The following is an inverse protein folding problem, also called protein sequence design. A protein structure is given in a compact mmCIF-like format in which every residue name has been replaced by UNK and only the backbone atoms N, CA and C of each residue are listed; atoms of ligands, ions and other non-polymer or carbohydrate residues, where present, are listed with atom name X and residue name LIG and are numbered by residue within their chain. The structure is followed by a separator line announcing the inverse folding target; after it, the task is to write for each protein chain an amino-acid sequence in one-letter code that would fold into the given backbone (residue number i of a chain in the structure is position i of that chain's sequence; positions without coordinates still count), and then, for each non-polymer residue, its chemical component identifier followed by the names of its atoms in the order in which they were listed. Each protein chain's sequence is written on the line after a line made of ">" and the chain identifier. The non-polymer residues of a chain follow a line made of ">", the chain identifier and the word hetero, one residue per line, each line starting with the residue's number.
data_IF_147905618050
#
_entry.id   IF_147905618050
#
_cell.length_a   1.000
_cell.length_b   1.000
_cell.length_c   1.000
_cell.angle_alpha   90.00
_cell.angle_beta   90.00
_cell.angle_gamma   90.00
#
_symmetry.space_group_name_H-M   'P 1'
#
loop_
_entity.id
_entity.type
_entity.pdbx_description
1 polymer ?
#
# COMPACT_ATOMS: atom_id res chain seq x y z
N UNK A 1 14.03 -26.26 19.85
CA UNK A 1 14.63 -26.50 18.59
C UNK A 1 15.64 -25.32 17.52
N UNK A 2 16.59 -25.92 16.98
CA UNK A 2 17.42 -24.60 16.56
C UNK A 2 16.98 -23.37 15.58
N UNK A 3 16.97 -21.97 16.26
CA UNK A 3 17.03 -20.77 15.23
C UNK A 3 17.10 -20.81 14.22
N UNK A 4 17.91 -22.00 13.31
CA UNK A 4 18.96 -21.76 12.04
C UNK A 4 17.87 -22.22 10.89
N UNK A 5 16.86 -22.28 10.76
CA UNK A 5 15.56 -22.84 10.04
C UNK A 5 15.09 -22.00 9.19
N UNK A 6 14.47 -20.47 10.24
CA UNK A 6 14.03 -19.57 9.78
C UNK A 6 14.81 -18.75 8.71
N UNK A 7 14.19 -18.57 7.12
CA UNK A 7 14.78 -17.86 6.19
C UNK A 7 14.63 -16.35 6.65
N UNK A 8 15.60 -15.54 6.47
CA UNK A 8 15.71 -13.92 6.84
C UNK A 8 14.46 -13.29 5.69
N UNK A 9 13.81 -12.88 6.18
CA UNK A 9 12.44 -12.10 5.71
C UNK A 9 12.89 -11.01 5.10
N UNK A 10 13.74 -10.42 5.39
CA UNK A 10 14.31 -8.77 4.91
C UNK A 10 15.55 -8.96 3.91
N UNK A 11 15.95 -9.57 3.99
CA UNK A 11 17.34 -10.19 2.46
C UNK A 11 17.13 -11.27 1.95
N UNK A 12 16.58 -12.51 2.42
CA UNK A 12 16.27 -13.19 1.14
C UNK A 12 15.37 -13.29 0.06
N UNK A 13 16.01 -12.91 -1.48
CA UNK A 13 14.93 -12.84 -2.15
C UNK A 13 13.79 -13.89 -2.55
N UNK A 14 13.75 -15.17 -2.35
CA UNK A 14 13.11 -16.22 -2.71
C UNK A 14 11.87 -16.26 -2.03
N UNK A 15 11.84 -15.44 -0.65
CA UNK A 15 10.60 -15.46 0.14
C UNK A 15 9.63 -15.04 -0.63
N UNK A 16 9.61 -13.91 -1.34
CA UNK A 16 9.08 -13.25 -2.38
C UNK A 16 8.01 -13.83 -3.36
N UNK A 17 8.84 -15.28 -3.83
CA UNK A 17 8.31 -15.99 -4.52
C UNK A 17 6.80 -17.79 -3.69
N UNK A 18 7.42 -17.41 -2.85
CA UNK A 18 6.27 -18.40 -1.75
C UNK A 18 6.01 -17.44 -0.41
N UNK A 19 5.70 -16.30 -0.14
CA UNK A 19 5.17 -15.60 0.89
C UNK A 19 4.30 -16.13 1.63
N UNK A 20 3.07 -17.04 0.96
CA UNK A 20 1.97 -17.06 1.77
C UNK A 20 2.87 -18.77 2.84
N UNK A 21 3.32 -19.77 1.72
CA UNK A 21 3.92 -20.93 2.70
C UNK A 21 5.28 -20.13 3.90
N UNK A 22 5.75 -19.14 3.50
CA UNK A 22 6.54 -18.85 4.90
C UNK A 22 6.02 -18.11 5.49
N UNK A 23 4.61 -17.56 5.76
CA UNK A 23 3.94 -16.54 6.37
C UNK A 23 3.10 -17.78 7.31
N UNK A 24 2.88 -18.89 6.73
CA UNK A 24 2.13 -19.52 7.35
C UNK A 24 3.02 -21.11 8.34
N UNK A 25 4.34 -20.60 7.73
CA UNK A 25 5.29 -21.29 8.78
C UNK A 25 5.64 -21.23 9.90
N UNK A 26 5.87 -19.18 9.72
CA UNK A 26 5.92 -18.53 11.19
C UNK A 26 4.70 -18.85 12.04
N UNK A 27 3.48 -18.82 11.42
CA UNK A 27 2.07 -18.81 12.33
C UNK A 27 2.31 -20.52 12.52
N UNK A 28 2.33 -21.18 11.85
CA UNK A 28 2.10 -22.47 12.72
C UNK A 28 3.17 -22.68 13.54
N UNK A 29 4.30 -21.73 14.09
CA UNK A 29 5.12 -21.91 15.19
C UNK A 29 4.57 -21.51 16.23
N UNK A 30 4.08 -19.85 16.14
CA UNK A 30 3.92 -18.94 16.90
C UNK A 30 3.24 -17.90 15.66
N UNK A 31 2.07 -17.51 16.09
CA UNK A 31 1.39 -16.15 15.04
C UNK A 31 2.29 -15.01 15.75
N UNK A 32 2.60 -14.58 16.74
CA UNK A 32 3.99 -13.97 17.61
C UNK A 32 5.46 -14.52 17.51
N UNK A 33 5.83 -13.63 16.12
CA UNK A 33 7.71 -14.74 16.51
C UNK A 33 8.56 -13.44 16.54
N UNK A 34 9.51 -13.94 16.93
CA UNK A 34 10.83 -13.01 16.93
C UNK A 34 11.53 -13.96 16.27
N UNK A 35 11.83 -13.46 14.95
CA UNK A 35 12.93 -13.72 13.68
C UNK A 35 14.15 -13.44 14.33
N UNK A 36 15.05 -14.55 13.54
CA UNK A 36 16.34 -14.34 14.51
C UNK A 36 17.32 -13.32 13.64
N UNK A 37 16.77 -13.28 12.42
CA UNK A 37 18.22 -12.23 11.95
C UNK A 37 18.08 -10.55 12.29
N UNK A 38 17.21 -9.90 12.32
CA UNK A 38 16.77 -8.81 12.42
C UNK A 38 16.32 -8.29 13.99
N UNK A 39 15.84 -9.66 14.75
CA UNK A 39 15.29 -9.69 15.89
C UNK A 39 13.46 -9.03 15.83
N UNK A 40 13.08 -8.69 14.77
CA UNK A 40 11.72 -8.42 14.41
C UNK A 40 10.64 -9.27 15.43
N UNK A 41 9.45 -8.51 15.62
CA UNK A 41 8.43 -10.07 16.13
C UNK A 41 7.46 -9.91 14.79
N UNK A 42 7.66 -10.61 14.26
CA UNK A 42 6.47 -11.29 13.02
C UNK A 42 5.48 -11.35 13.64
N UNK A 43 4.46 -10.29 13.31
CA UNK A 43 2.83 -10.76 13.68
C UNK A 43 1.92 -11.67 12.17
N UNK A 44 1.95 -12.74 12.31
CA UNK A 44 1.03 -13.38 11.29
C UNK A 44 -0.48 -13.98 11.91
N UNK A 45 -0.89 -13.64 12.94
CA UNK A 45 -2.29 -13.92 13.65
C UNK A 45 -3.27 -12.38 13.21
N UNK A 46 -4.37 -13.17 13.00
CA UNK A 46 -5.36 -12.09 13.29
C UNK A 46 -5.98 -11.39 14.85
N UNK A 47 -5.71 -11.77 15.60
CA UNK A 47 -5.86 -11.25 16.50
C UNK A 47 -4.95 -11.03 17.35
N UNK A 48 -4.38 -11.53 16.87
CA UNK A 48 -2.43 -10.43 17.43
C UNK A 48 -2.27 -9.11 16.50
N UNK A 49 -2.38 -9.46 15.82
CA UNK A 49 -2.80 -8.24 14.90
C UNK A 49 -3.64 -6.72 15.11
N UNK A 50 -4.84 -7.57 15.46
CA UNK A 50 -5.72 -6.92 16.11
C UNK A 50 -5.27 -5.76 17.53
N UNK A 51 -4.37 -6.37 18.73
CA UNK A 51 -3.79 -6.05 19.44
C UNK A 51 -2.98 -4.90 19.37
N UNK A 52 -2.05 -5.13 18.36
CA UNK A 52 -1.43 -4.42 17.99
C UNK A 52 -1.82 -2.73 17.35
N UNK A 53 -2.96 -3.37 16.39
CA UNK A 53 -3.66 -1.67 15.86
C UNK A 53 -4.04 -1.28 17.23
N UNK A 54 -4.98 -1.92 18.24
CA UNK A 54 -5.92 -1.21 18.87
C UNK A 54 -4.53 -0.59 20.22
N UNK A 55 -3.32 -1.12 20.16
CA UNK A 55 -2.63 0.07 21.01
C UNK A 55 -1.60 0.93 20.54
N UNK A 56 -2.09 1.27 19.58
CA UNK A 56 -1.35 2.55 18.81
C UNK A 56 -1.24 3.85 19.30
N UNK A 57 -0.12 4.47 19.01
CA UNK A 57 0.04 6.04 19.52
C UNK A 57 0.16 5.70 21.50
N UNK A 58 0.25 5.09 21.88
CA UNK A 58 0.30 4.73 23.47
C UNK A 58 1.40 3.44 23.45
N UNK A 59 1.43 2.24 22.90
CA UNK A 59 2.43 1.27 23.17
C UNK A 59 3.27 1.02 21.85
N UNK A 60 2.52 1.34 20.74
CA UNK A 60 2.95 1.22 19.41
C UNK A 60 3.01 2.67 18.66
N UNK A 61 4.69 2.87 18.88
CA UNK A 61 4.63 4.14 17.81
C UNK A 61 4.57 3.59 15.95
N UNK A 62 4.09 4.29 15.55
CA UNK A 62 3.99 4.25 13.54
C UNK A 62 5.32 5.14 13.26
N UNK A 63 6.31 5.35 14.01
CA UNK A 63 7.50 6.30 13.79
C UNK A 63 8.44 5.22 12.62
N UNK A 64 8.44 4.27 12.69
CA UNK A 64 8.86 3.29 11.75
C UNK A 64 7.97 2.44 10.40
N UNK A 65 7.15 3.03 10.35
CA UNK A 65 5.85 2.64 9.83
C UNK A 65 6.26 2.20 8.43
N UNK A 66 6.68 3.26 7.59
CA UNK A 66 7.82 2.86 6.34
C UNK A 66 8.91 2.64 6.31
N UNK A 67 10.13 1.85 7.39
CA UNK A 67 10.75 1.79 6.93
C UNK A 67 11.58 0.41 8.13
N UNK A 68 10.09 -0.04 8.56
CA UNK A 68 10.18 -1.01 8.99
C UNK A 68 11.39 -1.09 10.31
N UNK A 69 12.29 -2.04 10.27
CA UNK A 69 13.25 -2.26 11.18
C UNK A 69 15.06 -1.73 10.41
N UNK A 70 15.01 -1.43 9.31
CA UNK A 70 16.36 -0.88 8.52
C UNK A 70 15.50 0.67 8.05
N UNK A 71 16.99 1.30 8.21
CA UNK A 71 18.26 1.13 8.55
C UNK A 71 17.58 1.12 10.80
N UNK A 72 18.89 0.50 11.35
CA UNK A 72 18.58 0.23 12.99
C UNK A 72 18.18 2.10 13.37
N UNK A 73 17.79 1.72 14.32
CA UNK A 73 17.29 3.10 15.10
C UNK A 73 18.20 3.42 15.27
N UNK A 74 18.96 5.23 15.16
CA UNK A 74 19.81 5.91 15.60
C UNK A 74 20.21 6.20 17.60
N UNK A 75 19.72 5.18 18.15
CA UNK A 75 20.21 5.11 19.77
C UNK A 75 19.43 3.17 20.28
N UNK A 76 20.32 2.87 20.99
CA UNK A 76 20.07 1.75 21.68
C UNK A 76 18.50 2.11 22.64
N UNK A 77 17.39 1.31 22.74
CA UNK A 77 16.47 1.23 23.34
C UNK A 77 16.55 1.04 24.76
N UNK A 78 16.85 2.02 25.90
CA UNK A 78 16.60 1.90 27.25
C UNK A 78 15.59 3.18 27.65
N UNK A 79 15.61 2.64 28.99
CA UNK A 79 13.94 3.40 30.08
C UNK A 79 13.03 4.13 29.07
N UNK A 80 13.26 5.06 28.29
CA UNK A 80 11.48 6.26 28.16
C UNK A 80 12.30 5.73 26.73
N UNK A 81 11.70 5.29 25.53
CA UNK A 81 11.85 4.86 24.56
C UNK A 81 11.32 5.71 23.64
N UNK A 82 10.03 6.43 24.32
CA UNK A 82 9.29 7.68 23.57
C UNK A 82 10.00 8.78 23.63
N UNK A 83 10.40 8.87 25.31
CA UNK A 83 11.32 10.23 24.64
C UNK A 83 13.21 10.18 23.94
N UNK A 84 13.19 8.96 24.18
CA UNK A 84 14.57 8.56 22.93
C UNK A 84 14.05 9.02 21.48
N UNK A 85 13.10 8.09 21.39
CA UNK A 85 12.56 8.29 20.10
C UNK A 85 12.19 10.14 19.52
N UNK A 86 11.32 10.88 20.60
CA UNK A 86 11.38 12.46 20.19
C UNK A 86 12.38 12.78 19.61
N UNK A 87 13.42 12.77 20.74
CA UNK A 87 14.90 13.12 20.60
C UNK A 87 15.68 13.20 19.29
N UNK A 88 15.82 11.73 18.92
CA UNK A 88 16.01 11.18 17.42
C UNK A 88 15.24 11.67 16.28
N UNK A 89 14.33 12.10 16.39
CA UNK A 89 13.32 11.47 15.57
C UNK A 89 13.43 12.82 14.08
N UNK A 90 14.63 13.39 14.29
CA UNK A 90 15.10 14.03 12.83
C UNK A 90 16.35 13.32 12.48
N UNK A 91 16.79 12.49 12.80
CA UNK A 91 17.70 11.13 12.10
C UNK A 91 16.98 10.21 11.85
N UNK A 92 16.16 10.01 11.92
CA UNK A 92 15.77 8.91 11.35
C UNK A 92 14.94 8.65 9.87
N UNK A 93 15.24 8.26 8.99
CA UNK A 93 14.69 8.29 7.58
C UNK A 93 13.15 8.23 8.00
N UNK A 94 12.55 9.16 6.42
CA UNK A 94 11.16 9.10 6.00
C UNK A 94 10.23 9.43 7.58
N UNK A 95 10.45 10.33 8.26
CA UNK A 95 9.60 10.47 9.29
C UNK A 95 8.68 11.25 9.77
N UNK A 96 8.72 12.28 8.46
CA UNK A 96 7.80 13.13 7.94
C UNK A 96 6.51 13.46 7.69
N UNK A 97 6.18 11.69 7.33
CA UNK A 97 5.02 11.43 6.82
C UNK A 97 3.43 11.58 7.52
N UNK A 98 2.52 11.38 7.09
CA UNK A 98 1.20 11.18 7.78
C UNK A 98 1.59 9.71 8.95
N UNK A 99 1.80 8.59 8.06
CA UNK A 99 1.67 7.36 8.26
C UNK A 99 2.73 7.23 9.72
N UNK A 100 4.10 7.86 9.36
CA UNK A 100 5.01 7.80 11.06
C UNK A 100 4.16 8.73 12.06
N UNK A 101 3.58 9.60 11.81
CA UNK A 101 3.25 9.96 13.05
C UNK A 101 2.46 9.69 13.87
N UNK A 102 2.32 9.93 15.60
CA UNK A 102 1.87 9.37 16.61
C UNK A 102 0.56 10.22 16.87
N UNK A 103 -0.27 9.97 17.90
CA UNK A 103 -0.66 10.70 19.01
C UNK A 103 -1.52 11.52 18.44
N UNK A 104 -1.66 12.90 19.33
CA UNK A 104 -2.11 13.78 18.64
C UNK A 104 -1.73 14.86 17.38
N UNK A 105 -0.61 14.57 17.53
CA UNK A 105 0.21 15.18 16.39
C UNK A 105 -0.35 14.43 14.63
N UNK A 106 -0.51 13.42 14.67
CA UNK A 106 -1.12 12.18 13.92
C UNK A 106 -2.96 13.02 13.75
N UNK A 107 -3.37 12.95 14.89
CA UNK A 107 -5.15 12.88 14.38
C UNK A 107 -5.13 14.15 13.88
N UNK A 108 -4.64 15.26 14.21
CA UNK A 108 -4.57 16.78 13.79
C UNK A 108 -4.71 16.90 12.50
N UNK A 109 -3.19 16.34 11.76
CA UNK A 109 -3.06 16.07 10.24
C UNK A 109 -3.77 15.47 9.73
N UNK A 110 -4.36 13.98 10.38
CA UNK A 110 -4.93 13.42 9.38
C UNK A 110 -6.13 13.71 9.82
N UNK A 111 -6.88 14.67 10.26
CA UNK A 111 -8.19 15.41 10.36
C UNK A 111 -8.53 16.38 9.32
N UNK A 112 -7.18 17.00 8.96
CA UNK A 112 -7.23 17.62 7.89
C UNK A 112 -7.16 17.09 6.59
N UNK A 113 -6.51 15.75 6.43
CA UNK A 113 -6.68 14.82 5.00
C UNK A 113 -8.06 14.36 4.71
N UNK A 114 -8.81 13.83 6.60
CA UNK A 114 -9.95 13.38 5.93
C UNK A 114 -11.51 13.98 5.31
N UNK A 115 -11.03 15.30 5.90
CA UNK A 115 -11.82 16.93 5.98
C UNK A 115 -11.87 17.11 3.93
N UNK A 116 -10.50 16.44 3.27
CA UNK A 116 -10.64 16.98 1.90
C UNK A 116 -11.06 15.41 1.18
N UNK A 117 -11.08 14.60 1.67
CA UNK A 117 -11.53 13.46 1.25
C UNK A 117 -13.09 13.26 1.12
N UNK A 118 -13.36 13.97 0.89
CA UNK A 118 -14.95 13.69 0.78
C UNK A 118 -16.05 13.12 -0.24
N UNK A 119 -16.46 12.70 0.27
CA UNK A 119 -17.44 11.86 -0.80
C UNK A 119 -18.25 12.53 -2.06
N UNK A 120 -18.35 13.56 -2.26
CA UNK A 120 -18.63 14.54 -2.73
C UNK A 120 -17.04 14.52 -3.69
N UNK A 121 -16.10 14.84 -3.72
CA UNK A 121 -14.84 15.09 -4.00
C UNK A 121 -14.56 13.46 -5.08
N UNK A 122 -14.99 12.48 -4.39
CA UNK A 122 -14.53 11.41 -4.70
C UNK A 122 -15.56 10.78 -5.47
N UNK A 123 -16.60 11.27 -6.13
CA UNK A 123 -17.71 10.98 -6.87
C UNK A 123 -17.43 11.84 -7.78
N UNK A 124 -16.58 13.07 -7.70
CA UNK A 124 -16.13 14.02 -9.04
C UNK A 124 -15.00 13.18 -9.60
N UNK A 125 -14.13 13.06 -8.87
CA UNK A 125 -13.10 12.22 -9.23
C UNK A 125 -13.12 10.99 -10.06
N UNK A 126 -14.58 10.70 -9.60
CA UNK A 126 -14.59 9.12 -10.44
C UNK A 126 -15.34 9.89 -12.26
N UNK A 127 -15.91 10.64 -12.18
CA UNK A 127 -16.04 10.83 -13.31
C UNK A 127 -14.54 11.42 -14.49
N UNK A 128 -13.94 11.74 -13.70
CA UNK A 128 -12.62 11.94 -14.32
C UNK A 128 -11.90 10.44 -14.42
N UNK A 129 -11.75 9.35 -13.23
CA UNK A 129 -11.37 8.35 -13.94
C UNK A 129 -12.06 7.49 -14.81
N UNK A 130 -13.28 7.50 -15.55
CA UNK A 130 -13.92 6.58 -16.09
C UNK A 130 -13.63 7.45 -17.03
N UNK A 131 -13.44 8.85 -17.93
CA UNK A 131 -12.81 9.30 -18.38
C UNK A 131 -11.60 8.57 -19.18
N UNK A 132 -10.24 8.81 -17.87
CA UNK A 132 -9.35 8.70 -18.00
C UNK A 132 -8.81 7.17 -18.26
N UNK A 133 -9.45 5.75 -18.01
CA UNK A 133 -9.86 4.77 -18.04
C UNK A 133 -9.80 4.04 -19.35
N UNK A 134 -11.15 5.24 -19.75
CA UNK A 134 -11.42 5.08 -21.41
C UNK A 134 -10.65 5.71 -22.36
N UNK A 135 -9.89 6.18 -21.93
CA UNK A 135 -8.57 6.73 -23.16
C UNK A 135 -7.39 5.52 -23.17
N UNK A 136 -6.96 5.26 -21.65
CA UNK A 136 -5.82 4.57 -21.28
C UNK A 136 -6.26 3.37 -22.52
N UNK A 137 -7.64 2.36 -22.35
CA UNK A 137 -7.97 1.12 -22.97
C UNK A 137 -8.37 1.26 -23.91
N UNK A 138 -8.71 2.64 -24.50
CA UNK A 138 -8.52 3.03 -26.34
C UNK A 138 -7.20 2.70 -26.79
N UNK A 139 -6.29 3.00 -26.30
CA UNK A 139 -4.79 2.88 -26.58
C UNK A 139 -4.12 1.68 -26.27
N UNK A 140 -4.89 0.60 -26.11
CA UNK A 140 -4.56 -0.96 -25.79
C UNK A 140 -5.07 -1.63 -26.00
N UNK A 141 -6.76 -1.25 -26.66
CA UNK A 141 -7.43 -2.30 -26.86
C UNK A 141 -7.45 -3.20 -27.90
N UNK A 142 -6.26 -2.46 -29.58
CA UNK A 142 -6.50 -2.62 -30.91
C UNK A 142 -5.23 -3.01 -30.88
N UNK A 143 -4.52 -3.40 -29.62
CA UNK A 143 -2.71 -4.06 -29.33
C UNK A 143 -3.39 -5.80 -29.52
N UNK A 144 -4.18 -5.76 -28.50
CA UNK A 144 -4.61 -7.29 -27.97
C UNK A 144 -3.71 -7.65 -26.73
N UNK A 145 -3.20 -6.54 -26.09
CA UNK A 145 -2.23 -7.15 -25.24
C UNK A 145 -1.57 -5.99 -24.70
N UNK A 146 -0.56 -6.08 -23.22
CA UNK A 146 0.23 -5.21 -23.14
C UNK A 146 1.39 -5.39 -21.56
N UNK A 147 2.02 -4.73 -21.11
CA UNK A 147 2.77 -5.15 -20.05
C UNK A 147 1.76 -3.96 -19.07
N UNK A 148 0.70 -4.99 -18.31
CA UNK A 148 -0.24 -4.21 -17.76
C UNK A 148 0.05 -3.36 -16.53
N UNK A 149 1.50 -3.27 -15.97
CA UNK A 149 1.67 -2.54 -14.48
C UNK A 149 2.67 -1.09 -15.02
N UNK A 150 3.43 -1.13 -15.92
CA UNK A 150 3.79 -0.07 -16.77
C UNK A 150 3.05 1.07 -17.54
N UNK A 151 2.33 0.20 -18.58
CA UNK A 151 1.75 0.79 -19.31
C UNK A 151 0.15 1.31 -18.98
N UNK A 152 -0.59 0.53 -18.02
CA UNK A 152 -1.78 1.03 -17.70
C UNK A 152 -1.75 0.65 -16.08
N UNK A 153 -1.27 0.33 -15.21
CA UNK A 153 -1.62 0.58 -13.60
C UNK A 153 -0.87 1.58 -13.41
N UNK A 154 -0.03 2.14 -13.69
CA UNK A 154 0.67 2.92 -13.16
C UNK A 154 0.60 4.28 -13.80
N UNK A 155 0.42 4.39 -15.05
CA UNK A 155 -0.33 5.79 -15.65
C UNK A 155 -1.91 5.90 -14.74
N UNK A 156 -2.79 5.15 -14.35
CA UNK A 156 -4.21 5.51 -13.92
C UNK A 156 -4.03 5.60 -12.47
N UNK A 157 -3.02 4.91 -11.78
CA UNK A 157 -3.13 5.74 -10.52
C UNK A 157 -2.29 6.85 -10.35
N UNK A 158 -1.46 6.98 -10.83
CA UNK A 158 -0.58 8.57 -11.13
C UNK A 158 -1.46 9.59 -11.23
N UNK A 159 -2.02 9.45 -12.61
CA UNK A 159 -3.03 10.48 -13.01
C UNK A 159 -3.97 10.69 -12.28
N UNK A 160 -4.86 9.52 -11.39
CA UNK A 160 -5.62 10.09 -10.62
C UNK A 160 -5.49 10.62 -9.22
N UNK A 161 -4.58 9.99 -8.97
CA UNK A 161 -4.09 10.89 -7.21
C UNK A 161 -3.70 12.42 -8.05
N UNK A 162 -3.04 12.61 -9.30
CA UNK A 162 -2.60 13.90 -9.69
C UNK A 162 -3.87 15.14 -10.00
N UNK A 163 -5.02 13.78 -10.46
CA UNK A 163 -6.09 15.02 -10.79
C UNK A 163 -6.88 15.39 -9.35
N UNK A 164 -6.78 14.41 -8.37
CA UNK A 164 -7.78 14.64 -7.26
C UNK A 164 -6.93 15.44 -6.28
N UNK A 165 -5.95 15.41 -6.24
CA UNK A 165 -4.63 16.73 -5.78
C UNK A 165 -4.82 17.99 -6.32
N UNK A 166 -5.46 18.01 -7.37
CA UNK A 166 -5.44 19.90 -8.58
C UNK A 166 -4.13 19.97 -8.79
N UNK A 167 -3.40 18.55 -9.52
CA UNK A 167 -2.24 18.87 -9.89
C UNK A 167 -2.21 19.48 -11.64
N UNK A 168 -1.60 20.75 -11.71
CA UNK A 168 -1.78 21.34 -13.19
C UNK A 168 -1.78 20.26 -14.38
N UNK A 169 -2.85 20.05 -15.11
CA UNK A 169 -2.86 18.96 -16.36
C UNK A 169 -0.88 19.15 -17.29
N UNK A 170 -0.52 20.29 -17.31
CA UNK A 170 0.69 19.84 -18.01
C UNK A 170 1.95 19.82 -17.30
N UNK A 171 1.67 19.45 -15.73
CA UNK A 171 2.57 18.80 -14.86
C UNK A 171 2.80 17.55 -15.02
N UNK A 172 1.60 16.74 -14.57
CA UNK A 172 0.74 15.15 -14.91
C UNK A 172 1.66 14.39 -15.45
N UNK A 173 2.03 14.68 -16.91
CA UNK A 173 2.83 13.66 -17.94
C UNK A 173 4.29 13.69 -16.85
N UNK A 174 5.10 15.16 -16.48
CA UNK A 174 6.10 15.02 -15.84
C UNK A 174 6.48 14.13 -14.81
N UNK A 175 5.56 14.40 -13.36
CA UNK A 175 5.10 13.35 -12.86
C UNK A 175 5.04 11.88 -12.66
N UNK A 176 4.48 11.48 -13.84
CA UNK A 176 4.42 10.43 -14.50
C UNK A 176 5.81 9.69 -14.93
N UNK A 177 6.37 10.38 -15.69
CA UNK A 177 7.67 9.69 -16.23
C UNK A 177 8.84 10.15 -14.72
N UNK A 178 9.02 11.16 -14.12
CA UNK A 178 9.55 11.22 -12.76
C UNK A 178 9.12 10.12 -11.34
N UNK A 179 8.30 9.40 -11.32
CA UNK A 179 7.17 8.26 -10.73
C UNK A 179 7.47 6.94 -11.60
N UNK A 180 8.00 6.96 -12.75
CA UNK A 180 8.10 5.19 -13.31
C UNK A 180 8.45 4.28 -12.49
N UNK A 181 8.58 3.43 -12.85
CA UNK A 181 8.38 1.80 -11.90
C UNK A 181 9.89 1.85 -12.04
N UNK A 182 10.48 2.15 -10.69
CA UNK A 182 12.11 2.45 -10.58
C UNK A 182 11.75 1.08 -9.11
N UNK A 183 11.91 -0.26 -8.96
CA UNK A 183 12.00 -0.97 -7.96
C UNK A 183 13.33 -0.92 -7.54
N UNK A 184 14.58 -0.34 -7.87
CA UNK A 184 15.81 0.25 -6.87
C UNK A 184 15.32 1.32 -5.63
N UNK A 185 14.57 1.94 -6.47
CA UNK A 185 14.33 2.89 -5.15
C UNK A 185 13.95 2.46 -4.15
N UNK A 186 13.46 1.59 -4.00
CA UNK A 186 12.71 0.85 -2.63
C UNK A 186 13.28 -0.62 -2.14
N UNK A 187 14.42 -0.87 -2.73
CA UNK A 187 15.43 -2.14 -2.08
C UNK A 187 16.01 -2.63 -3.59
N UNK A 188 16.91 -2.42 -4.17
CA UNK A 188 17.24 -3.04 -5.15
C UNK A 188 18.67 -3.98 -4.93
N UNK A 189 19.37 -4.83 -5.21
CA UNK A 189 20.77 -5.68 -5.38
C UNK A 189 21.62 -5.22 -4.39
N UNK A 190 21.42 -4.41 -3.63
CA UNK A 190 22.57 -3.64 -2.85
C UNK A 190 22.61 -3.83 -1.72
N UNK A 191 21.39 -4.85 -1.33
CA UNK A 191 20.89 -5.18 0.22
C UNK A 191 20.20 -3.51 0.34
N UNK A 192 19.22 -3.98 1.72
CA UNK A 192 18.11 -3.14 2.18
C UNK A 192 18.95 -1.86 2.57
N UNK A 193 19.46 -0.87 1.59
CA UNK A 193 20.12 0.69 1.93
C UNK A 193 18.78 1.42 2.30
N UNK A 194 18.17 2.00 2.78
CA UNK A 194 17.19 2.78 2.67
C UNK A 194 17.86 4.42 2.09
N UNK A 195 17.74 4.56 1.22
CA UNK A 195 18.13 5.58 0.59
C UNK A 195 17.07 6.51 0.87
N UNK A 196 17.77 8.25 0.66
CA UNK A 196 17.30 9.34 0.84
C UNK A 196 14.96 9.14 0.37
N UNK A 197 14.57 9.76 1.53
CA UNK A 197 13.19 10.15 1.70
C UNK A 197 12.96 10.17 0.01
N UNK A 198 12.43 9.51 -0.69
CA UNK A 198 11.93 8.97 -2.38
C UNK A 198 10.97 10.44 -2.59
N UNK A 199 9.59 10.58 -1.95
CA UNK A 199 9.38 12.15 -1.96
C UNK A 199 10.20 13.33 -2.05
N UNK A 200 11.30 13.73 -1.27
CA UNK A 200 11.70 15.09 -1.01
C UNK A 200 12.21 15.56 -2.54
N UNK A 201 12.38 14.92 -3.55
CA UNK A 201 12.13 15.61 -5.24
C UNK A 201 11.42 16.48 -5.40
N UNK A 202 10.00 16.01 -4.82
CA UNK A 202 8.18 16.15 -4.74
C UNK A 202 8.04 17.65 -4.57
N UNK A 203 8.82 17.74 -3.14
CA UNK A 203 8.59 18.71 -2.21
C UNK A 203 8.21 20.24 -3.07
N UNK A 204 9.55 20.66 -3.85
CA UNK A 204 9.57 21.89 -3.80
C UNK A 204 8.57 22.19 -4.61
N UNK A 205 8.10 21.40 -5.92
CA UNK A 205 7.30 21.32 -6.87
C UNK A 205 6.01 21.40 -5.69
N UNK A 206 5.48 21.03 -5.08
CA UNK A 206 3.99 20.36 -4.46
C UNK A 206 4.03 21.98 -3.58
N UNK A 207 5.08 22.79 -2.75
CA UNK A 207 5.16 23.70 -2.30
C UNK A 207 4.80 25.00 -3.34
N UNK A 208 5.45 24.53 -4.51
CA UNK A 208 5.22 26.10 -5.11
C UNK A 208 3.59 25.77 -5.61
N UNK A 209 3.17 24.54 -5.85
CA UNK A 209 1.44 24.32 -6.24
C UNK A 209 0.93 24.85 -4.85
N UNK A 210 0.96 24.78 -3.64
CA UNK A 210 0.48 25.41 -1.97
C UNK A 210 0.62 26.88 -2.59
N UNK A 211 1.78 27.77 -2.67
CA UNK A 211 2.02 29.29 -3.00
C UNK A 211 0.78 29.67 -3.98
N UNK A 212 0.91 28.94 -5.26
CA UNK A 212 -0.06 29.74 -5.75
C UNK A 212 -1.29 29.69 -5.50
N UNK A 213 -1.57 28.59 -5.07
CA UNK A 213 -3.38 28.33 -4.36
C UNK A 213 -3.56 29.26 -2.70
N UNK A 214 -2.47 29.51 -2.20
CA UNK A 214 -2.49 30.51 -1.60
C UNK A 214 -2.79 31.94 -2.37
N UNK A 215 -1.94 31.97 -3.08
CA UNK A 215 -2.23 32.99 -4.29
C UNK A 215 -3.49 33.27 -4.68
N UNK A 216 -4.11 32.53 -5.19
CA UNK A 216 -5.26 32.53 -6.14
C UNK A 216 -5.91 30.80 -5.63
N UNK A 217 -6.86 31.20 -5.04
CA UNK A 217 -7.25 29.35 -5.10
C UNK A 217 -8.65 29.32 -6.13
N UNK A 218 -7.97 27.51 -6.59
CA UNK A 218 -8.70 26.90 -7.73
C UNK A 218 -10.18 26.22 -7.40
N UNK A 219 -10.41 26.11 -6.07
CA UNK A 219 -11.20 25.03 -5.54
C UNK A 219 -11.23 23.65 -5.25
N UNK A 220 -9.57 23.26 -5.61
CA UNK A 220 -9.14 22.29 -5.74
C UNK A 220 -8.98 21.62 -4.16
N UNK A 221 -8.32 20.48 -4.10
CA UNK A 221 -7.51 19.61 -3.07
C UNK A 221 -6.63 20.97 -2.35
N UNK A 222 -5.65 21.34 -3.37
CA UNK A 222 -4.61 22.21 -2.86
C UNK A 222 -5.36 23.21 -2.51
N UNK A 223 -6.04 23.72 -3.11
CA UNK A 223 -6.80 25.07 -2.15
C UNK A 223 -7.37 25.24 -1.20
N UNK A 224 -7.96 23.78 -1.17
CA UNK A 224 -8.18 23.54 0.18
C UNK A 224 -7.72 23.24 1.27
N UNK A 225 -6.90 22.55 0.90
CA UNK A 225 -5.55 22.07 2.06
C UNK A 225 -4.22 23.70 2.31
N UNK A 226 -4.58 24.24 1.62
CA UNK A 226 -3.97 25.68 1.72
C UNK A 226 -5.11 26.53 3.14
N UNK A 227 -6.13 26.22 2.98
CA UNK A 227 -7.61 26.81 3.97
C UNK A 227 -7.43 25.94 4.82
N UNK A 228 -7.13 24.91 5.24
CA UNK A 228 -6.96 24.26 6.73
C UNK A 228 -6.66 24.73 7.32
N UNK A 229 -7.69 24.70 8.54
CA UNK A 229 -6.70 25.19 10.25
C UNK A 229 -7.15 23.83 11.06
N UNK A 230 -5.68 23.95 12.32
CA UNK A 230 -5.91 22.76 13.16
C UNK A 230 -7.48 23.28 14.12
N UNK A 231 -7.58 22.37 14.91
CA UNK A 231 -8.82 22.69 16.10
C UNK A 231 -8.79 23.80 16.73
N UNK A 232 -7.74 24.40 16.82
CA UNK A 232 -7.31 25.79 17.58
C UNK A 232 -7.77 27.30 16.52
N UNK A 233 -7.61 26.83 15.57
CA UNK A 233 -7.81 27.73 14.92
C UNK A 233 -6.70 28.25 14.17
N UNK A 234 -5.39 27.86 14.41
CA UNK A 234 -4.01 27.84 13.84
C UNK A 234 -4.23 26.76 12.42
N UNK A 235 -3.14 27.98 11.68
CA UNK A 235 -3.00 27.65 10.40
C UNK A 235 -1.61 26.49 10.53
N UNK A 236 -1.81 25.81 9.40
CA UNK A 236 -0.85 24.65 9.33
C UNK A 236 0.54 25.79 8.78
N UNK A 237 1.76 25.16 9.08
CA UNK A 237 2.97 25.42 8.02
C UNK A 237 2.81 25.10 6.58
N UNK A 238 3.35 26.04 5.70
CA UNK A 238 3.16 25.66 4.49
C UNK A 238 4.08 24.42 4.03
N UNK A 239 5.06 24.29 4.89
CA UNK A 239 6.11 22.94 5.04
C UNK A 239 5.28 21.80 4.89
N UNK A 240 4.36 21.81 6.11
CA UNK A 240 3.67 20.07 6.42
C UNK A 240 3.11 20.71 5.56
N UNK A 241 2.02 21.12 5.14
CA UNK A 241 1.35 20.99 3.96
C UNK A 241 1.69 20.15 2.65
N UNK A 242 2.64 21.08 2.68
CA UNK A 242 3.68 20.14 1.28
C UNK A 242 3.84 18.55 1.21
N UNK A 243 4.28 18.72 2.58
CA UNK A 243 4.78 17.12 2.97
C UNK A 243 3.61 16.20 2.76
N UNK A 244 1.98 16.85 3.46
CA UNK A 244 1.28 16.03 3.78
C UNK A 244 0.84 15.90 1.75
N UNK A 245 0.62 17.06 0.96
CA UNK A 245 0.58 16.68 -0.30
C UNK A 245 1.37 15.54 -0.92
N UNK A 246 2.47 15.89 -0.76
CA UNK A 246 4.17 14.96 -1.20
C UNK A 246 3.38 13.06 -1.28
N UNK A 247 3.18 13.14 0.27
CA UNK A 247 2.78 12.02 1.17
C UNK A 247 1.62 11.32 0.27
N UNK A 248 0.71 12.23 0.04
CA UNK A 248 -0.91 11.64 -0.51
C UNK A 248 -0.45 11.47 -1.70
N UNK A 249 0.03 12.01 -2.31
CA UNK A 249 0.33 11.61 -4.09
C UNK A 249 1.43 10.38 -3.89
N UNK A 250 2.41 10.03 -3.39
CA UNK A 250 3.29 9.16 -3.33
C UNK A 250 2.45 7.43 -2.75
N UNK A 251 1.93 7.54 -1.49
CA UNK A 251 0.95 6.94 -1.23
C UNK A 251 -0.17 6.19 -2.14
N UNK A 252 -0.76 7.15 -2.74
CA UNK A 252 -1.91 6.50 -3.88
C UNK A 252 -1.61 5.90 -5.00
N UNK A 253 -0.59 6.04 -5.42
CA UNK A 253 0.12 5.99 -7.09
C UNK A 253 0.61 4.72 -6.90
N UNK A 254 1.78 4.21 -6.00
CA UNK A 254 2.10 2.76 -6.02
C UNK A 254 1.60 1.58 -5.92
N UNK A 255 0.03 2.00 -4.51
CA UNK A 255 0.11 0.65 -4.12
C UNK A 255 -1.31 0.07 -4.82
N UNK A 256 -1.89 1.53 -5.42
CA UNK A 256 -3.09 1.18 -6.65
C UNK A 256 -2.75 0.39 -7.69
N UNK A 257 -1.65 0.87 -8.11
CA UNK A 257 -1.34 0.16 -9.67
C UNK A 257 -1.03 -1.51 -9.15
N UNK A 258 -0.37 -2.17 -8.24
CA UNK A 258 -0.32 -3.37 -7.51
C UNK A 258 -1.66 -4.04 -7.60
N UNK A 259 -2.55 -3.19 -6.81
CA UNK A 259 -3.59 -4.02 -6.79
C UNK A 259 -3.89 -4.16 -7.99
N UNK A 260 -4.61 -3.34 -8.88
CA UNK A 260 -4.56 -3.27 -9.98
C UNK A 260 -4.14 -4.95 -11.33
N UNK A 261 -2.68 -4.56 -10.94
CA UNK A 261 -1.50 -5.95 -11.57
C UNK A 261 -2.18 -7.11 -10.81
N UNK A 262 -2.51 -7.29 -9.64
CA UNK A 262 -3.16 -8.42 -9.20
C UNK A 262 -4.19 -9.32 -9.52
N UNK A 263 -5.00 -7.73 -9.29
CA UNK A 263 -6.70 -8.23 -10.34
C UNK A 263 -6.27 -9.10 -11.29
N UNK A 264 -5.84 -8.40 -12.40
CA UNK A 264 -5.30 -9.03 -13.45
C UNK A 264 -4.77 -9.93 -13.84
N UNK A 265 -4.04 -10.47 -12.58
CA UNK A 265 -3.10 -11.78 -12.75
C UNK A 265 -4.10 -12.67 -12.02
N UNK A 266 -4.79 -12.67 -11.58
CA UNK A 266 -5.92 -13.62 -11.09
C UNK A 266 -7.20 -13.59 -12.11
N UNK A 267 -7.72 -12.71 -12.95
CA UNK A 267 -8.53 -12.86 -13.86
C UNK A 267 -7.69 -13.62 -14.79
N UNK A 268 -6.53 -13.17 -15.71
CA UNK A 268 -6.07 -14.48 -16.84
C UNK A 268 -5.68 -15.66 -15.93
N UNK A 269 -5.54 -15.68 -14.85
CA UNK A 269 -4.79 -17.35 -13.95
C UNK A 269 -6.44 -18.14 -13.73
N UNK A 270 -7.63 -17.22 -13.64
CA UNK A 270 -8.51 -17.89 -13.63
C UNK A 270 -9.89 -17.47 -14.31
N UNK A 271 -9.96 -18.11 -15.09
CA UNK A 271 -10.81 -17.41 -16.82
C UNK A 271 -12.36 -17.94 -16.29
N UNK A 272 -12.57 -18.90 -15.41
CA UNK A 272 -14.30 -18.70 -14.80
C UNK A 272 -14.50 -17.53 -13.70
N UNK A 273 -13.43 -17.07 -13.33
CA UNK A 273 -14.16 -15.57 -12.67
C UNK A 273 -14.14 -14.99 -13.31
N UNK A 274 -13.46 -14.40 -15.09
CA UNK A 274 -13.45 -13.37 -15.57
C UNK A 274 -15.32 -13.69 -16.08
N UNK A 275 -15.83 -15.16 -16.67
CA UNK A 275 -17.26 -14.88 -16.81
C UNK A 275 -18.31 -14.61 -16.17
N UNK A 276 -17.79 -14.78 -14.63
CA UNK A 276 -18.74 -14.48 -13.77
C UNK A 276 -18.86 -13.24 -13.54
N UNK A 277 -18.20 -12.74 -13.72
CA UNK A 277 -17.79 -11.12 -13.24
C UNK A 277 -18.39 -10.50 -14.88
N UNK A 278 -18.36 -10.89 -15.38
CA UNK A 278 -18.82 -10.25 -17.24
C UNK A 278 -20.78 -10.50 -16.80
N UNK A 279 -21.19 -11.29 -16.78
CA UNK A 279 -22.08 -11.34 -16.07
C UNK A 279 -22.50 -11.05 -15.11
N UNK A 280 -21.96 -10.90 -13.82
CA UNK A 280 -22.51 -10.50 -12.82
C UNK A 280 -21.59 -9.25 -12.13
N UNK A 281 -21.46 -8.02 -12.81
CA UNK A 281 -20.57 -6.54 -12.55
C UNK A 281 -20.51 -6.46 -11.24
N UNK A 282 -21.59 -6.35 -10.30
CA UNK A 282 -22.09 -6.40 -9.17
C UNK A 282 -21.21 -6.80 -7.86
N UNK A 283 -20.58 -7.68 -8.68
CA UNK A 283 -19.46 -8.57 -8.14
C UNK A 283 -18.04 -7.77 -8.01
N UNK A 284 -17.92 -7.25 -8.69
CA UNK A 284 -16.57 -6.67 -8.79
C UNK A 284 -15.67 -6.16 -7.28
N UNK A 285 -16.77 -5.25 -6.59
CA UNK A 285 -16.34 -4.93 -5.51
C UNK A 285 -15.59 -6.24 -4.49
N UNK A 286 -16.56 -7.30 -4.84
CA UNK A 286 -16.40 -8.75 -3.84
C UNK A 286 -15.04 -8.96 -4.21
N UNK A 287 -14.91 -8.78 -5.46
CA UNK A 287 -13.37 -9.65 -6.31
C UNK A 287 -12.09 -8.67 -5.57
N UNK A 288 -12.45 -7.50 -5.72
CA UNK A 288 -11.40 -6.58 -5.48
C UNK A 288 -10.81 -6.66 -3.91
N UNK A 289 -11.99 -7.43 -2.82
CA UNK A 289 -11.81 -7.22 -1.41
C UNK A 289 -10.88 -8.91 -1.15
N UNK A 290 -11.19 -9.55 -2.35
CA UNK A 290 -10.63 -11.41 -2.28
C UNK A 290 -9.22 -10.88 -2.92
N UNK A 291 -9.29 -9.95 -3.55
CA UNK A 291 -7.58 -9.94 -4.01
C UNK A 291 -6.50 -9.51 -3.40
N UNK A 292 -7.52 -8.36 -2.42
CA UNK A 292 -6.85 -7.64 -1.44
C UNK A 292 -6.29 -8.79 -0.10
N UNK A 293 -7.39 -9.72 -0.08
CA UNK A 293 -7.01 -10.58 1.16
C UNK A 293 -5.77 -11.43 0.90
N UNK A 294 -5.78 -11.82 -0.51
CA UNK A 294 -4.68 -13.30 -0.95
C UNK A 294 -3.66 -12.25 -1.19
N UNK A 295 -3.52 -10.88 -1.91
CA UNK A 295 -2.01 -10.11 -2.64
C UNK A 295 -2.01 -8.79 -1.92
N UNK A 296 -2.21 -8.98 -0.50
CA UNK A 296 -1.82 -7.03 0.17
C UNK A 296 -1.01 -6.62 -0.40
N UNK A 297 -1.05 -5.41 -1.42
CA UNK A 297 0.46 -4.37 -1.41
C UNK A 297 1.18 -3.81 -1.12
N UNK A 298 0.46 -3.80 0.71
CA UNK A 298 1.93 -3.94 1.65
C UNK A 298 1.56 -5.25 2.39
N UNK A 299 3.31 -5.42 2.13
CA UNK A 299 3.67 -6.83 3.02
C UNK A 299 3.59 -6.59 4.50
N UNK A 300 4.00 -5.49 5.18
CA UNK A 300 4.19 -5.72 6.47
C UNK A 300 4.07 -3.94 6.76
N UNK A 301 3.36 -3.89 8.35
CA UNK A 301 2.90 -2.46 8.54
C UNK A 301 3.67 -2.58 9.96
N UNK A 302 5.17 -1.88 10.33
CA UNK A 302 6.08 -2.12 11.45
C UNK A 302 5.55 -1.03 12.50
N UNK A 303 5.48 -1.40 13.61
CA UNK A 303 5.82 -0.58 14.94
C UNK A 303 6.91 -0.26 15.87
N UNK A 304 7.03 0.63 16.41
CA UNK A 304 8.36 0.56 17.44
C UNK A 304 7.50 0.23 18.76
N UNK A 305 7.65 -0.94 19.88
CA UNK A 305 6.88 -0.79 21.09
C UNK A 305 8.05 0.08 22.00
N UNK A 306 6.49 1.19 22.30
CA UNK A 306 7.49 2.21 23.34
C UNK A 306 7.49 1.84 24.73
N UNK A 307 6.77 0.89 25.05
CA UNK A 307 6.82 0.44 26.55
C UNK A 307 6.97 -1.35 26.21
N UNK A 308 7.43 -2.21 27.26
CA UNK A 308 7.42 -3.67 27.64
C UNK A 308 5.39 -3.85 27.29
N UNK A 309 5.38 -5.03 26.57
CA UNK A 309 3.38 -5.22 26.33
C UNK A 309 3.72 -6.80 25.96
N UNK A 310 2.89 -7.40 25.98
CA UNK A 310 2.34 -8.50 25.60
C UNK A 310 1.58 -8.62 24.37
N UNK A 311 1.66 -9.44 23.60
CA UNK A 311 0.80 -9.90 22.31
C UNK A 311 0.66 -11.26 22.52
N UNK A 312 -0.51 -11.70 22.02
CA UNK A 312 -0.79 -12.84 21.82
C UNK A 312 0.02 -13.25 22.98
N UNK A 313 0.13 -13.93 24.29
CA UNK A 313 1.06 -14.53 25.35
C UNK A 313 2.36 -14.20 25.04
N UNK A 314 2.95 -13.60 24.00
CA UNK A 314 4.68 -13.42 23.48
C UNK A 314 4.79 -11.68 24.15
N UNK A 315 6.07 -12.25 25.45
CA UNK A 315 6.34 -10.68 25.74
C UNK A 315 7.02 -9.90 24.57
N UNK A 316 6.98 -8.74 24.58
CA UNK A 316 7.78 -7.59 23.31
C UNK A 316 8.68 -6.81 24.28
N UNK A 317 9.53 -6.70 24.59
CA UNK A 317 10.63 -5.71 24.93
C UNK A 317 9.64 -4.23 24.38
N UNK A 318 10.00 -2.99 25.12
CA UNK A 318 10.44 -1.18 24.91
C UNK A 318 11.48 -1.80 24.10
N UNK A 319 11.22 -0.75 22.81
CA UNK A 319 12.50 -0.73 21.48
C UNK A 319 12.96 -1.68 20.73
N UNK A 320 11.25 -2.94 20.70
CA UNK A 320 11.16 -3.78 19.93
C UNK A 320 10.63 -3.22 18.41
N UNK A 321 10.92 -3.97 17.04
CA UNK A 321 10.55 -3.62 16.25
C UNK A 321 9.32 -4.73 16.26
N UNK A 322 7.97 -4.48 15.05
CA UNK A 322 6.86 -5.71 15.61
C UNK A 322 6.15 -4.91 14.11
N UNK A 323 6.28 -6.28 12.93
CA UNK A 323 5.69 -5.74 11.69
C UNK A 323 4.38 -7.10 11.73
N UNK A 324 3.46 -6.48 11.27
CA UNK A 324 2.52 -7.00 11.02
C UNK A 324 2.10 -7.35 9.58
N UNK A 325 2.50 -8.61 9.29
CA UNK A 325 2.57 -9.51 8.23
C UNK A 325 1.20 -9.62 7.63
N UNK A 326 0.96 -8.76 6.59
CA UNK A 326 -0.49 -8.34 5.93
C UNK A 326 -1.21 -9.96 5.38
N UNK A 327 -0.06 -10.36 4.33
CA UNK A 327 -0.31 -11.60 3.74
C UNK A 327 -0.57 -13.19 4.74
N UNK A 328 0.18 -12.68 6.24
CA UNK A 328 0.17 -14.01 6.82
C UNK A 328 -1.59 -13.99 7.76
N UNK A 329 -1.61 -13.05 8.26
CA UNK A 329 -2.98 -12.46 9.14
C UNK A 329 -4.31 -12.36 8.20
N UNK A 330 -4.27 -12.40 6.96
CA UNK A 330 -5.24 -12.83 5.86
C UNK A 330 -5.40 -13.22 5.82
N UNK A 331 -4.30 -14.71 6.16
CA UNK A 331 -4.57 -15.81 5.39
C UNK A 331 -4.77 -16.84 7.04
N UNK A 332 -4.97 -16.17 8.09
CA UNK A 332 -4.72 -16.60 9.31
C UNK A 332 -6.49 -17.94 9.36
N UNK A 333 -6.24 -19.20 9.17
CA UNK A 333 -7.22 -20.30 9.24
C UNK A 333 -8.64 -19.87 10.56
N UNK A 334 -8.37 -19.26 11.31
CA UNK A 334 -9.01 -19.00 13.24
C UNK A 334 -10.23 -18.10 12.55
N UNK A 335 -9.63 -17.14 11.39
CA UNK A 335 -10.09 -16.37 10.69
C UNK A 335 -11.01 -16.29 9.70
N UNK A 336 -10.65 -16.62 8.62
CA UNK A 336 -10.70 -17.23 7.31
C UNK A 336 -10.65 -18.61 6.76
N UNK A 337 -11.64 -19.28 6.93
CA UNK A 337 -11.82 -20.80 6.49
C UNK A 337 -11.34 -20.58 5.13
N UNK A 338 -10.67 -22.54 4.59
CA UNK A 338 -9.74 -22.36 3.28
C UNK A 338 -9.08 -20.99 3.10
N UNK A 339 -7.99 -20.56 3.86
CA UNK A 339 -7.33 -19.17 3.76
C UNK A 339 -6.56 -19.49 2.14
N UNK A 340 -6.05 -20.13 1.66
CA UNK A 340 -5.76 -20.36 1.06
C UNK A 340 -6.63 -20.59 -1.08
N UNK A 341 -7.54 -20.86 -0.91
CA UNK A 341 -9.10 -20.62 -1.75
C UNK A 341 -8.95 -19.33 -1.99
N UNK A 342 -9.21 -19.08 -2.93
CA UNK A 342 -9.91 -17.89 -3.49
C UNK A 342 -11.13 -17.66 -3.53
N UNK A 343 -11.75 -16.93 -3.17
CA UNK A 343 -13.56 -17.03 -2.54
C UNK A 343 -13.94 -16.12 -1.96
N UNK A 344 -13.87 -14.98 -3.59
CA UNK A 344 -15.01 -13.72 -3.20
C UNK A 344 -16.44 -13.57 -2.85
N UNK A 345 -16.93 -14.80 -2.87
CA UNK A 345 -18.30 -14.97 -2.07
C UNK A 345 -18.08 -15.05 -0.85
N UNK A 346 -16.75 -15.02 0.24
CA UNK A 346 -17.05 -15.35 1.03
C UNK A 346 -17.30 -14.16 2.55
N UNK A 347 -18.36 -14.44 3.44
CA UNK A 347 -19.01 -13.83 4.18
C UNK A 347 -17.90 -12.68 4.77
N UNK A 348 -16.70 -12.88 4.93
CA UNK A 348 -16.13 -12.11 5.81
C UNK A 348 -14.33 -11.56 5.04
N UNK A 349 -14.65 -11.20 3.92
CA UNK A 349 -13.74 -11.05 3.26
C UNK A 349 -13.59 -9.36 3.17
N UNK A 350 -13.95 -8.68 3.88
CA UNK A 350 -14.01 -7.61 4.23
C UNK A 350 -13.01 -7.76 5.57
N UNK A 351 -13.28 -8.19 6.36
CA UNK A 351 -12.39 -8.23 7.37
C UNK A 351 -11.04 -8.37 7.37
N UNK A 352 -10.38 -8.48 6.18
CA UNK A 352 -8.80 -8.38 5.25
C UNK A 352 -8.66 -7.39 5.99
N UNK A 353 -7.01 -7.07 6.24
CA UNK A 353 -6.46 -6.00 7.07
C UNK A 353 -5.35 -5.42 5.47
N UNK A 354 -5.61 -5.28 4.70
CA UNK A 354 -4.58 -5.08 3.59
C UNK A 354 -4.76 -3.01 3.83
N UNK A 355 -6.05 -2.56 3.78
CA UNK A 355 -6.15 -1.27 4.60
C UNK A 355 -5.26 -1.15 6.15
N UNK A 356 -4.72 -1.32 7.02
CA UNK A 356 -4.60 -1.59 8.27
C UNK A 356 -6.11 -1.52 8.65
N UNK A 357 -5.67 -0.94 10.03
CA UNK A 357 -6.66 -1.08 10.99
C UNK A 357 -6.63 -0.07 12.03
N UNK A 358 -7.82 0.84 12.80
CA UNK A 358 -7.32 1.48 13.88
C UNK A 358 -6.82 3.10 13.35
N UNK A 359 -6.57 3.74 14.01
CA UNK A 359 -6.15 5.17 14.06
C UNK A 359 -5.06 5.32 12.30
N UNK A 360 -4.59 3.98 12.15
CA UNK A 360 -4.14 4.59 10.84
C UNK A 360 -4.62 3.46 9.57
N UNK A 361 -5.81 3.40 9.90
CA UNK A 361 -6.24 3.09 8.90
C UNK A 361 -6.22 3.56 7.38
N UNK A 362 -5.76 3.07 6.24
CA UNK A 362 -5.78 3.68 5.13
C UNK A 362 -6.77 4.99 4.66
N UNK A 363 -6.51 5.89 4.21
CA UNK A 363 -7.38 7.17 4.19
C UNK A 363 -7.79 7.30 2.87
N UNK A 364 -6.89 6.67 1.77
CA UNK A 364 -7.16 6.09 0.38
C UNK A 364 -7.90 5.40 0.20
N UNK A 365 -8.15 4.38 0.81
CA UNK A 365 -9.17 2.85 0.81
C UNK A 365 -10.45 3.12 -0.09
N UNK A 366 -11.36 4.52 -0.28
CA UNK A 366 -12.52 4.45 -0.97
C UNK A 366 -11.90 4.88 -2.27
N UNK A 367 -11.10 5.91 -2.65
CA UNK A 367 -9.98 5.95 -4.06
C UNK A 367 -9.91 4.88 -4.54
N UNK A 368 -8.80 4.42 -3.78
CA UNK A 368 -8.04 2.75 -4.24
C UNK A 368 -9.03 1.68 -5.17
N UNK A 369 -10.57 1.51 -3.78
CA UNK A 369 -11.38 0.83 -4.77
C UNK A 369 -12.47 0.97 -5.35
N UNK A 370 -12.30 2.23 -6.19
CA UNK A 370 -13.25 2.78 -7.44
C UNK A 370 -12.51 3.14 -8.48
N UNK A 371 -11.53 3.03 -7.90
CA UNK A 371 -10.17 3.52 -9.35
C UNK A 371 -10.06 2.13 -9.76
N UNK A 372 -9.44 0.71 -9.34
CA UNK A 372 -9.58 -0.37 -10.05
C UNK A 372 -10.79 -1.09 -10.33
N UNK A 373 -11.81 -0.48 -9.49
CA UNK A 373 -13.35 -1.30 -10.24
C UNK A 373 -13.68 -0.63 -11.34
N UNK A 374 -13.53 0.54 -11.72
CA UNK A 374 -13.73 1.27 -12.54
C UNK A 374 -12.82 0.56 -13.95
N UNK A 375 -11.56 0.40 -13.38
CA UNK A 375 -10.48 -0.20 -14.53
C UNK A 375 -10.75 -1.77 -14.76
N UNK A 376 -11.24 -2.42 -13.85
CA UNK A 376 -12.36 -3.89 -14.29
C UNK A 376 -13.21 -3.84 -14.93
N UNK A 377 -14.05 -2.82 -14.08
CA UNK A 377 -15.26 -2.96 -15.01
C UNK A 377 -15.43 -2.69 -17.10
N UNK A 378 -14.10 -1.53 -17.06
CA UNK A 378 -14.77 -1.27 -18.25
C UNK A 378 -13.49 -1.61 -19.45
N UNK A 379 -12.74 -2.80 -19.01
CA UNK A 379 -11.49 -3.90 -19.48
C UNK A 379 -12.72 -5.20 -19.78
N UNK A 380 -13.41 -5.53 -18.58
CA UNK A 380 -14.34 -6.87 -18.59
C UNK A 380 -15.26 -6.18 -19.49
N UNK A 381 -15.65 -5.24 -20.03
CA UNK A 381 -16.60 -5.11 -20.92
C UNK A 381 -16.35 -4.78 -22.54
N UNK A 382 -14.61 -4.54 -22.46
CA UNK A 382 -14.67 -4.34 -23.77
C UNK A 382 -13.66 -5.42 -24.50
N UNK A 383 -13.42 -6.54 -23.19
CA UNK A 383 -12.60 -8.11 -23.56
C UNK A 383 -13.85 -8.54 -23.48
N UNK A 384 -13.06 -9.79 -24.46
CA UNK A 384 -14.09 -11.47 -24.21
C UNK A 384 -13.30 -12.05 -23.54
N UNK A 385 -12.07 -12.23 -23.64
CA UNK A 385 -10.83 -12.99 -22.69
C UNK A 385 -9.53 -12.78 -22.57
N UNK A 386 -9.30 -12.45 -21.00
CA UNK A 386 -8.00 -12.10 -20.77
C UNK A 386 -7.20 -13.01 -20.18
N UNK A 387 -6.39 -13.58 -20.93
CA UNK A 387 -4.93 -14.47 -20.14
C UNK A 387 -3.68 -13.82 -20.29
N UNK A 388 -2.94 -15.11 -19.62
CA UNK A 388 -0.90 -13.90 -18.84
C UNK A 388 -0.73 -14.71 -20.39
N UNK A 389 -0.16 -13.66 -20.81
CA UNK A 389 0.62 -13.99 -22.07
C UNK A 389 2.26 -15.21 -21.70
N UNK A 390 1.60 -16.44 -22.23
CA UNK A 390 2.72 -17.36 -21.96
C UNK A 390 4.04 -17.68 -22.48
N UNK A 391 4.59 -16.26 -23.32
CA UNK A 391 5.97 -16.02 -24.04
C UNK A 391 6.82 -15.61 -22.47
N UNK A 392 6.10 -14.93 -21.67
CA UNK A 392 6.68 -14.30 -20.97
C UNK A 392 6.87 -14.89 -19.44
N UNK A 393 5.29 -15.40 -19.26
CA UNK A 393 5.06 -15.82 -18.02
C UNK A 393 5.31 -17.33 -17.92
N UNK A 394 5.01 -18.46 -19.19
CA UNK A 394 4.77 -19.29 -18.79
C UNK A 394 3.64 -19.91 -19.32
N UNK A 395 3.40 -21.11 -19.82
CA UNK A 395 1.96 -22.22 -19.97
C UNK A 395 1.49 -22.18 -18.48
N UNK A 396 0.09 -22.01 -18.61
CA UNK A 396 -1.40 -22.30 -17.76
C UNK A 396 -0.71 -23.80 -16.57
N UNK A 397 -0.72 -23.67 -15.07
CA UNK A 397 -0.28 -24.70 -14.35
C UNK A 397 0.95 -24.88 -14.25
N UNK A 398 2.44 -23.93 -14.93
CA UNK A 398 3.64 -23.60 -14.91
C UNK A 398 4.31 -21.83 -14.97
N UNK A 399 3.22 -21.46 -14.59
CA UNK A 399 3.54 -19.90 -14.42
C UNK A 399 4.52 -19.59 -13.82
N UNK A 400 5.32 -18.33 -14.32
CA UNK A 400 6.41 -17.83 -13.01
C UNK A 400 6.02 -16.26 -13.12
N UNK A 401 6.20 -15.98 -12.21
CA UNK A 401 6.27 -14.11 -11.77
C UNK A 401 7.04 -13.87 -11.03
N UNK A 402 7.78 -12.94 -11.44
CA UNK A 402 8.91 -12.31 -10.79
C UNK A 402 8.45 -11.14 -9.87
N UNK A 403 8.06 -11.17 -8.58
CA UNK A 403 8.20 -9.95 -7.72
C UNK A 403 9.41 -9.46 -7.22
N UNK A 404 8.53 -7.88 -6.53
CA UNK A 404 9.84 -6.82 -6.14
C UNK A 404 10.37 -7.38 -5.43
N UNK A 405 11.64 -7.34 -5.23
CA UNK A 405 12.60 -7.70 -4.20
C UNK A 405 12.41 -6.42 -2.72
N UNK A 406 11.05 -6.23 -2.47
CA UNK A 406 10.72 -5.34 -1.39
C UNK A 406 10.35 -6.40 -0.14
N UNK A 407 10.70 -5.81 1.00
CA UNK A 407 10.39 -6.52 2.26
C UNK A 407 8.72 -5.82 2.44
N UNK A 408 8.41 -4.40 2.23
CA UNK A 408 7.32 -3.83 2.52
C UNK A 408 6.13 -3.70 1.75
N UNK A 409 6.51 -3.39 0.70
CA UNK A 409 5.29 -3.90 -0.70
C UNK A 409 5.40 -5.24 -1.30
N UNK A 410 3.98 -5.32 -2.08
CA UNK A 410 4.08 -6.65 -2.53
C UNK A 410 3.85 -6.50 -3.88
N UNK A 411 4.31 -6.45 -5.57
CA UNK A 411 4.38 -5.96 -6.39
C UNK A 411 4.83 -7.21 -7.66
N UNK A 412 4.23 -7.11 -8.54
CA UNK A 412 4.92 -7.95 -9.62
C UNK A 412 5.96 -7.21 -10.55
N UNK A 413 7.14 -7.56 -10.66
CA UNK A 413 8.01 -6.92 -11.60
C UNK A 413 7.64 -6.45 -12.93
N UNK A 414 6.74 -7.08 -13.65
CA UNK A 414 5.91 -7.04 -14.83
C UNK A 414 4.36 -7.69 -15.00
N UNK A 415 4.08 -7.24 -15.57
CA UNK A 415 2.95 -8.80 -15.88
C UNK A 415 2.36 -8.60 -17.07
N UNK A 416 2.76 -9.17 -18.16
CA UNK A 416 1.76 -9.50 -19.83
C UNK A 416 1.11 -10.12 -19.78
N UNK A 417 -0.49 -9.14 -20.25
CA UNK A 417 -1.77 -9.73 -20.59
C UNK A 417 -1.84 -10.02 -21.87
N UNK A 418 -3.05 -10.71 -22.44
CA UNK A 418 -3.22 -10.68 -23.66
C UNK A 418 -4.40 -10.78 -23.58
N UNK A 419 -5.70 -10.20 -24.32
CA UNK A 419 -6.76 -10.18 -25.14
C UNK A 419 -7.84 -10.66 -26.02
N UNK A 420 -8.65 -11.33 -26.18
CA UNK A 420 -9.83 -10.82 -27.47
C UNK A 420 -10.74 -9.38 -27.27
N UNK A 421 -11.08 -9.08 -28.47
CA UNK A 421 -12.16 -7.70 -28.27
C UNK A 421 -13.38 -8.43 -27.83
N UNK A 422 -14.25 -8.03 -27.18
CA UNK A 422 -15.73 -8.07 -27.03
C UNK A 422 -16.37 -8.15 -28.37
#
# INVERSE_FOLDING_TARGET
>A
MSDSTIRDFFSDPEIAQDMPGYLAGLRNQCPVLREPHEGVFMVTGYDEALQVFQQQGDIFSSAVAVNGPLPPLPFTPEGDVAAQLAAHRGEMPWTDHLATFDGDYHAAHRAIIAQLLTHSRLKANEDYVETLVTQLVDGLIERGGCEITSEFAHALSTLVIADLLGVPEEDRKHLLEAMGPDPTQLGGDQGFKIGPDPLVHLHPRFRTYLEEREAQPRGDFLSSLVASRYKDGSKPPLEVLARLACFMFGAGQDTSARLVAFCFRTLGDCPHIQQKLRAEPHRIPKFIEEVLRTEPPVKTMSRLALKDTVVGGVEIPAGSIVSVCSGGVNRDPRRFADPDRFDYDRANVRDNIAFSRGSHACIGAPLARMEVRVALEQFLARTSDIRIAEAQHGPAGARRYAFEPTYMLHGLQALHVEWDRA
#
